data_IF_614878317979
#
_entry.id   IF_614878317979
#
_cell.length_a   1.000
_cell.length_b   1.000
_cell.length_c   1.000
_cell.angle_alpha   90.00
_cell.angle_beta   90.00
_cell.angle_gamma   90.00
#
_symmetry.space_group_name_H-M   'P 1'
#
loop_
_entity.id
_entity.type
_entity.pdbx_description
1 polymer ?
#
# COMPACT_ATOMS: atom_id res chain seq x y z
N UNK A 1 13.53 -20.00 -6.87
CA UNK A 1 13.44 -18.93 -7.78
C UNK A 1 13.97 -17.69 -7.48
N UNK A 2 14.90 -17.32 -8.59
CA UNK A 2 15.43 -15.87 -8.32
C UNK A 2 14.45 -14.54 -8.22
N UNK A 3 14.67 -14.24 -7.54
CA UNK A 3 14.01 -12.59 -7.14
C UNK A 3 14.84 -11.66 -7.03
N UNK A 4 15.61 -11.73 -7.84
CA UNK A 4 17.07 -10.63 -8.04
C UNK A 4 16.29 -9.54 -9.36
N UNK A 5 16.60 -8.35 -9.22
CA UNK A 5 16.32 -7.50 -10.53
C UNK A 5 16.98 -8.02 -11.34
N UNK A 6 16.07 -7.50 -12.79
CA UNK A 6 16.62 -7.99 -14.41
C UNK A 6 16.93 -6.16 -14.51
N UNK A 7 17.78 -6.05 -15.63
CA UNK A 7 18.21 -5.04 -15.91
C UNK A 7 17.37 -3.74 -16.74
N UNK A 8 16.04 -4.18 -16.86
CA UNK A 8 14.88 -3.62 -17.28
C UNK A 8 13.74 -3.14 -16.16
N UNK A 9 14.17 -4.36 -15.10
CA UNK A 9 13.26 -3.58 -14.04
C UNK A 9 14.40 -2.46 -13.23
N UNK A 10 16.13 -2.44 -13.27
CA UNK A 10 16.75 -1.60 -12.54
C UNK A 10 16.57 -0.48 -13.51
N UNK A 11 16.65 -0.33 -14.87
CA UNK A 11 16.65 1.14 -15.36
C UNK A 11 14.96 1.99 -15.38
N UNK A 12 13.97 0.82 -15.16
CA UNK A 12 12.83 1.86 -14.35
C UNK A 12 12.72 2.30 -13.21
N UNK A 13 13.42 1.28 -12.40
CA UNK A 13 13.73 2.32 -10.82
C UNK A 13 14.07 3.03 -10.74
N UNK A 14 15.12 3.46 -11.87
CA UNK A 14 16.05 4.27 -11.52
C UNK A 14 15.99 5.98 -12.36
N UNK A 15 14.83 5.16 -13.28
CA UNK A 15 13.99 6.17 -13.75
C UNK A 15 13.31 6.99 -12.65
N UNK A 16 12.16 6.15 -12.34
CA UNK A 16 11.37 6.34 -11.42
C UNK A 16 11.81 7.10 -9.79
N UNK A 17 13.10 6.61 -9.42
CA UNK A 17 13.88 7.53 -8.43
C UNK A 17 14.28 8.97 -8.92
N UNK A 18 14.61 8.89 -10.16
CA UNK A 18 14.94 9.98 -10.68
C UNK A 18 13.46 11.27 -10.71
N UNK A 19 12.53 10.74 -11.21
CA UNK A 19 10.88 11.07 -11.04
C UNK A 19 10.84 11.89 -9.55
N UNK A 20 10.84 10.42 -9.17
CA UNK A 20 10.35 10.78 -7.44
C UNK A 20 11.52 12.15 -6.67
N UNK A 21 12.80 12.37 -6.74
CA UNK A 21 13.54 13.22 -6.12
C UNK A 21 13.42 14.12 -5.65
N UNK A 22 12.14 15.51 -6.33
CA UNK A 22 11.75 16.67 -6.05
C UNK A 22 10.49 16.40 -5.17
N UNK A 23 9.99 15.31 -4.77
CA UNK A 23 8.94 14.74 -4.05
C UNK A 23 9.55 13.94 -2.80
N UNK A 24 10.67 13.58 -2.18
CA UNK A 24 10.93 12.94 -1.53
C UNK A 24 10.67 14.00 -0.03
N UNK A 25 10.42 14.66 -0.16
CA UNK A 25 10.13 15.55 1.40
C UNK A 25 8.96 16.09 1.00
N UNK A 26 8.34 16.50 2.46
CA UNK A 26 7.03 17.21 2.74
C UNK A 26 6.92 18.19 3.75
N UNK A 27 6.20 19.29 3.49
CA UNK A 27 6.18 20.21 4.46
C UNK A 27 5.45 20.27 5.44
N UNK A 28 5.78 19.44 6.73
CA UNK A 28 5.16 19.11 7.54
C UNK A 28 3.63 19.82 8.54
N UNK A 29 3.97 21.36 8.07
CA UNK A 29 2.90 22.44 9.05
C UNK A 29 2.51 22.75 7.61
N UNK A 30 2.17 22.69 6.56
CA UNK A 30 1.31 23.12 5.89
C UNK A 30 0.39 21.66 5.07
N UNK A 31 0.58 20.60 5.54
CA UNK A 31 0.06 19.20 5.00
C UNK A 31 -1.23 18.79 5.91
N UNK A 32 -2.32 18.63 4.94
CA UNK A 32 -3.53 17.86 5.33
C UNK A 32 -3.32 16.70 5.71
N UNK A 33 -4.20 15.87 6.23
CA UNK A 33 -4.20 14.53 5.93
C UNK A 33 -4.67 13.43 5.05
N UNK A 34 -4.88 14.34 3.77
CA UNK A 34 -4.73 13.63 2.37
C UNK A 34 -3.22 12.78 1.73
N UNK A 35 -2.45 13.75 1.74
CA UNK A 35 -1.08 13.65 1.90
C UNK A 35 -1.20 13.44 -0.35
N UNK A 36 -1.97 13.80 -1.12
CA UNK A 36 -2.08 13.54 -2.15
C UNK A 36 -1.22 14.95 -3.15
N UNK A 37 -0.03 14.26 -4.32
CA UNK A 37 0.19 15.76 -4.78
C UNK A 37 -0.29 15.31 -6.79
N UNK A 38 -1.10 16.30 -7.11
CA UNK A 38 -1.31 16.20 -8.51
C UNK A 38 -0.51 16.28 -9.43
N UNK A 39 0.78 17.02 -9.01
CA UNK A 39 2.04 17.14 -9.87
C UNK A 39 2.36 15.71 -10.31
N UNK A 40 2.92 15.17 -9.05
CA UNK A 40 3.47 13.90 -9.08
C UNK A 40 2.23 12.16 -9.89
N UNK A 41 1.20 12.60 -9.18
CA UNK A 41 0.20 11.39 -10.16
C UNK A 41 0.03 11.43 -11.60
N UNK A 42 0.30 13.17 -11.58
CA UNK A 42 0.43 13.30 -13.38
C UNK A 42 1.48 13.02 -14.05
N UNK A 43 2.63 12.77 -13.65
CA UNK A 43 4.26 12.76 -13.92
C UNK A 43 4.50 11.44 -14.09
N UNK A 44 3.91 10.27 -13.18
CA UNK A 44 3.67 9.05 -12.76
C UNK A 44 3.04 8.44 -14.10
N UNK A 45 1.32 9.22 -14.25
CA UNK A 45 0.98 8.65 -15.35
C UNK A 45 1.42 8.92 -16.97
N UNK A 46 1.99 10.04 -17.51
CA UNK A 46 2.73 10.44 -18.39
C UNK A 46 4.04 9.60 -18.36
N UNK A 47 4.51 8.89 -17.46
CA UNK A 47 5.74 7.96 -17.62
C UNK A 47 5.12 6.89 -17.49
N UNK A 48 3.89 6.44 -17.37
CA UNK A 48 3.86 4.51 -17.88
C UNK A 48 3.94 4.03 -16.92
N UNK A 49 4.51 4.37 -15.64
CA UNK A 49 4.77 3.37 -14.39
C UNK A 49 4.24 2.92 -13.99
N UNK A 50 2.59 3.12 -14.21
CA UNK A 50 1.19 2.66 -13.48
C UNK A 50 0.83 1.58 -14.46
N UNK A 51 1.47 1.35 -15.63
CA UNK A 51 1.02 0.65 -16.75
C UNK A 51 2.07 -0.23 -17.10
N UNK A 52 2.91 -1.02 -16.55
CA UNK A 52 3.76 -1.21 -16.55
C UNK A 52 3.66 -2.77 -16.84
N UNK A 53 2.65 -3.28 -15.85
CA UNK A 53 1.89 -4.56 -16.02
C UNK A 53 0.97 -5.09 -17.12
N UNK A 54 0.89 -4.37 -17.96
CA UNK A 54 0.24 -4.83 -19.13
C UNK A 54 0.91 -5.08 -20.19
N UNK A 55 2.35 -4.57 -19.57
CA UNK A 55 3.95 -5.85 -20.44
C UNK A 55 3.82 -6.64 -19.79
N UNK A 56 3.44 -7.58 -21.05
CA UNK A 56 4.29 -9.09 -20.35
C UNK A 56 5.54 -9.41 -20.17
N UNK A 57 5.96 -8.73 -20.87
CA UNK A 57 7.89 -8.54 -20.57
C UNK A 57 7.96 -8.34 -19.18
N UNK A 58 7.11 -7.33 -18.54
CA UNK A 58 7.93 -7.03 -17.39
C UNK A 58 6.79 -7.48 -16.17
N UNK A 59 5.57 -7.55 -16.42
CA UNK A 59 4.17 -8.47 -15.69
C UNK A 59 4.22 -7.44 -14.06
N UNK A 60 3.48 -8.08 -13.56
CA UNK A 60 2.86 -7.73 -12.06
C UNK A 60 4.31 -8.06 -11.50
N UNK A 61 5.45 -8.36 -11.27
CA UNK A 61 6.57 -8.41 -10.65
C UNK A 61 7.26 -7.25 -10.42
N UNK A 62 7.30 -6.81 -11.72
CA UNK A 62 8.27 -4.73 -11.90
C UNK A 62 6.83 -4.27 -11.18
N UNK A 63 5.70 -4.48 -11.62
CA UNK A 63 4.70 -3.50 -11.02
C UNK A 63 4.48 -3.38 -9.11
N UNK A 64 4.85 -4.40 -8.99
CA UNK A 64 5.08 -4.67 -7.13
C UNK A 64 6.13 -3.68 -6.41
N UNK A 65 7.75 -4.36 -7.49
CA UNK A 65 8.37 -3.31 -6.85
C UNK A 65 8.54 -1.41 -7.41
N UNK A 66 7.74 -1.46 -8.34
CA UNK A 66 7.50 0.37 -8.68
C UNK A 66 6.37 0.75 -7.55
N UNK A 67 5.01 -0.07 -7.14
CA UNK A 67 4.11 0.50 -5.75
C UNK A 67 5.46 0.37 -4.54
N UNK A 68 6.01 -0.87 -4.42
CA UNK A 68 6.92 -0.40 -2.59
C UNK A 68 7.61 0.52 -3.33
N UNK A 69 8.33 0.95 -4.08
CA UNK A 69 9.27 2.38 -4.54
C UNK A 69 8.63 3.50 -4.00
N UNK A 70 7.11 3.75 -4.86
CA UNK A 70 6.57 4.56 -4.85
C UNK A 70 5.78 4.99 -2.91
N UNK A 71 5.58 3.60 -2.61
CA UNK A 71 5.02 3.93 -1.37
C UNK A 71 5.69 4.33 -0.03
N UNK A 72 7.19 4.37 -0.68
CA UNK A 72 8.04 5.02 0.29
C UNK A 72 7.85 6.38 0.33
N UNK A 73 7.69 7.39 -0.76
CA UNK A 73 7.40 8.32 -1.02
C UNK A 73 6.12 9.30 0.44
N UNK A 74 6.55 10.52 0.85
CA UNK A 74 5.46 10.97 1.85
C UNK A 74 4.08 11.08 1.20
N UNK A 75 4.25 11.14 0.24
CA UNK A 75 2.56 11.48 -0.57
C UNK A 75 1.61 10.16 -0.68
N UNK A 76 0.49 10.32 -0.53
CA UNK A 76 -0.14 8.95 -0.77
C UNK A 76 -0.61 9.28 -2.14
N UNK A 77 -0.19 8.23 -3.43
CA UNK A 77 -0.26 7.75 -4.31
C UNK A 77 -1.21 6.43 -4.58
N UNK A 78 -2.38 6.88 -5.41
CA UNK A 78 -2.89 5.37 -5.83
C UNK A 78 -2.34 4.68 -7.09
N UNK A 79 -1.41 4.07 -6.74
CA UNK A 79 -0.33 2.99 -7.71
C UNK A 79 -0.73 1.03 -7.00
N UNK A 80 -0.72 1.21 -6.01
CA UNK A 80 -1.17 -0.20 -6.02
C UNK A 80 -1.98 -0.89 -6.62
N UNK A 81 -3.27 0.14 -6.29
CA UNK A 81 -4.60 -1.21 -7.03
C UNK A 81 -4.63 -0.85 -8.98
N UNK A 82 -3.92 0.67 -9.08
CA UNK A 82 -3.77 1.07 -10.33
C UNK A 82 -2.60 -0.21 -10.95
N UNK A 83 -1.79 -0.20 -10.75
CA UNK A 83 -0.45 -1.24 -11.21
C UNK A 83 -0.75 -2.67 -11.11
N UNK A 84 -1.72 -3.02 -10.04
CA UNK A 84 -1.46 -4.97 -9.74
C UNK A 84 -2.61 -5.14 -9.97
N UNK A 85 -3.70 -4.45 -9.52
CA UNK A 85 -5.48 -5.06 -10.17
C UNK A 85 -5.78 -4.45 -11.11
N UNK A 86 -5.59 -3.25 -11.59
CA UNK A 86 -6.11 -2.57 -13.01
C UNK A 86 -6.48 -3.71 -14.11
N UNK A 87 -4.69 -4.06 -14.33
CA UNK A 87 -4.26 -4.80 -15.35
C UNK A 87 -5.74 -6.24 -15.67
N UNK A 88 -5.73 -6.51 -14.84
CA UNK A 88 -6.91 -7.46 -14.56
C UNK A 88 -8.10 -7.25 -15.40
N UNK A 89 -9.01 -6.17 -15.19
CA UNK A 89 -10.14 -5.18 -15.31
C UNK A 89 -9.52 -4.83 -17.54
N UNK A 90 -8.63 -4.78 -17.65
CA UNK A 90 -8.19 -4.24 -19.06
C UNK A 90 -8.32 -3.04 -19.29
N UNK A 91 -7.76 -2.73 -20.19
CA UNK A 91 -6.95 -0.88 -20.82
C UNK A 91 -8.37 -0.20 -20.77
N UNK A 92 -9.53 -0.32 -20.49
CA UNK A 92 -10.80 0.54 -20.68
C UNK A 92 -11.11 1.38 -19.15
N UNK A 93 -10.30 0.97 -17.91
CA UNK A 93 -10.25 1.17 -17.00
C UNK A 93 -9.40 2.53 -16.27
N UNK A 94 -9.72 3.55 -15.69
CA UNK A 94 -9.09 4.62 -15.28
C UNK A 94 -8.44 4.09 -14.18
N UNK A 95 -7.40 5.24 -14.38
CA UNK A 95 -6.02 5.01 -13.01
C UNK A 95 -6.27 5.49 -11.35
N UNK A 96 -7.39 5.50 -11.09
CA UNK A 96 -8.18 5.68 -9.87
C UNK A 96 -8.98 4.96 -9.48
N UNK A 97 -8.96 3.58 -8.82
CA UNK A 97 -9.73 2.51 -8.36
C UNK A 97 -9.66 2.45 -7.04
N UNK A 98 -11.06 2.24 -6.28
CA UNK A 98 -11.35 1.73 -5.10
C UNK A 98 -12.21 0.45 -5.13
N UNK A 99 -11.64 -0.28 -4.06
CA UNK A 99 -12.31 -1.68 -3.97
C UNK A 99 -12.83 -1.69 -3.06
N UNK A 100 -14.21 -2.52 -2.82
CA UNK A 100 -15.42 -3.12 -2.40
C UNK A 100 -15.79 -3.95 -1.98
N UNK A 101 -16.28 -4.38 -1.13
CA UNK A 101 -16.98 -5.72 -0.96
C UNK A 101 -18.14 -5.48 -0.89
N UNK A 102 -19.10 -5.96 -1.52
CA UNK A 102 -20.27 -5.76 -1.58
C UNK A 102 -21.57 -6.03 -0.16
N UNK A 103 -20.93 -7.08 0.73
CA UNK A 103 -21.67 -6.80 1.94
C UNK A 103 -21.28 -5.46 2.98
N UNK A 104 -19.99 -5.33 2.49
CA UNK A 104 -19.64 -3.65 3.48
C UNK A 104 -19.67 -2.69 3.09
N UNK A 105 -20.01 -2.26 2.49
CA UNK A 105 -20.10 -0.96 1.19
C UNK A 105 -19.88 0.51 2.29
N UNK A 106 -20.14 0.56 4.29
CA UNK A 106 -20.25 1.25 4.65
C UNK A 106 -19.13 2.00 4.88
N UNK A 107 -17.68 1.42 4.95
CA UNK A 107 -16.54 1.66 5.26
C UNK A 107 -15.89 2.71 4.30
N UNK A 108 -15.26 3.48 4.95
CA UNK A 108 -13.76 4.63 4.26
C UNK A 108 -13.33 3.60 3.34
N UNK A 109 -13.38 4.47 1.93
CA UNK A 109 -12.76 4.05 0.72
C UNK A 109 -11.68 5.08 0.76
N UNK A 110 -10.45 4.75 0.67
CA UNK A 110 -9.10 5.25 -0.32
C UNK A 110 -9.15 5.56 -1.41
N UNK A 111 -8.77 6.64 -2.11
CA UNK A 111 -9.19 7.26 -3.17
C UNK A 111 -10.41 7.37 -3.87
N UNK A 112 -11.45 7.22 -3.13
CA UNK A 112 -12.78 7.23 -3.34
C UNK A 112 -13.51 8.70 -3.93
N UNK A 113 -13.50 9.36 -4.73
CA UNK A 113 -13.60 10.76 -5.46
C UNK A 113 -14.66 10.46 -6.76
N UNK A 114 -15.65 11.19 -7.10
CA UNK A 114 -16.25 11.73 -8.58
C UNK A 114 -15.60 10.53 -9.62
N UNK A 115 -15.77 10.29 -10.01
CA UNK A 115 -14.89 9.79 -11.49
C UNK A 115 -13.81 8.51 -11.27
N UNK A 116 -14.23 8.51 -9.58
CA UNK A 116 -13.20 7.35 -9.86
C UNK A 116 -13.99 5.57 -9.92
N UNK A 117 -12.88 4.88 -10.29
CA UNK A 117 -13.52 3.83 -10.72
C UNK A 117 -14.01 2.58 -9.57
N UNK A 118 -14.95 2.43 -9.34
CA UNK A 118 -14.95 1.35 -7.79
C UNK A 118 -15.42 0.05 -8.39
N UNK A 119 -14.78 -0.71 -8.01
CA UNK A 119 -14.66 -2.11 -8.01
C UNK A 119 -15.07 -3.20 -6.72
N UNK A 120 -16.60 -3.70 -7.32
CA UNK A 120 -17.40 -4.27 -6.42
C UNK A 120 -17.10 -5.97 -6.80
N UNK A 121 -16.84 -6.39 -5.38
CA UNK A 121 -16.12 -7.94 -5.21
C UNK A 121 -17.34 -8.54 -4.67
N UNK A 122 -18.54 -9.34 -5.14
CA UNK A 122 -19.14 -10.25 -4.91
C UNK A 122 -18.97 -11.26 -5.31
N UNK A 123 -20.64 -12.56 -5.56
CA UNK A 123 -19.89 -14.01 -6.48
C UNK A 123 -19.64 -13.02 -8.00
N UNK A 124 -19.31 -11.91 -8.25
CA UNK A 124 -18.81 -11.80 -9.61
C UNK A 124 -17.59 -10.62 -9.29
N UNK A 125 -16.78 -10.39 -9.85
CA UNK A 125 -16.04 -8.90 -10.28
C UNK A 125 -17.02 -7.97 -11.18
N UNK A 126 -17.36 -6.73 -10.54
CA UNK A 126 -18.03 -5.50 -12.00
C UNK A 126 -17.18 -4.21 -11.25
N UNK A 127 -17.25 -3.05 -11.77
CA UNK A 127 -17.34 -2.12 -11.80
C UNK A 127 -18.31 -0.65 -11.85
N UNK A 128 -18.21 0.15 -11.64
CA UNK A 128 -18.37 1.74 -12.15
C UNK A 128 -18.13 2.79 -11.94
N UNK A 129 -18.62 3.86 -12.45
CA UNK A 129 -17.62 4.99 -12.19
C UNK A 129 -18.06 6.01 -11.41
N UNK A 130 -18.44 6.04 -10.16
CA UNK A 130 -18.53 6.77 -9.48
C UNK A 130 -18.82 8.70 -9.44
N UNK A 131 -20.52 8.56 -9.19
CA UNK A 131 -21.17 9.98 -9.60
C UNK A 131 -20.70 10.51 -8.19
N UNK A 132 -20.59 11.93 -8.21
CA UNK A 132 -20.62 13.37 -7.03
C UNK A 132 -21.56 12.80 -5.87
N UNK A 133 -23.11 12.56 -5.96
CA UNK A 133 -23.93 12.17 -5.13
C UNK A 133 -23.79 10.36 -4.57
N UNK A 134 -22.59 9.69 -5.21
CA UNK A 134 -22.79 8.47 -4.28
C UNK A 134 -20.92 9.18 -3.38
N UNK A 135 -20.71 10.03 -2.97
CA UNK A 135 -19.29 10.13 -2.85
C UNK A 135 -19.40 10.70 -1.42
N UNK A 136 -19.34 10.60 -0.19
CA UNK A 136 -19.36 11.56 0.75
C UNK A 136 -17.61 11.26 1.16
N UNK A 137 -16.88 12.83 0.85
CA UNK A 137 -16.03 12.68 1.51
C UNK A 137 -15.53 13.44 3.24
N UNK A 138 -14.60 12.56 3.49
CA UNK A 138 -14.21 12.31 5.41
C UNK A 138 -12.86 12.63 4.82
N UNK A 139 -13.16 14.37 5.21
CA UNK A 139 -11.60 15.23 5.53
C UNK A 139 -10.74 15.16 6.31
N UNK A 140 -11.72 14.77 7.71
CA UNK A 140 -11.01 14.81 8.95
C UNK A 140 -10.65 13.28 9.28
N UNK A 141 -10.48 12.64 8.02
CA UNK A 141 -10.19 11.09 8.44
C UNK A 141 -8.39 11.00 8.39
N UNK A 142 -7.93 10.65 9.63
CA UNK A 142 -6.24 10.19 9.95
C UNK A 142 -5.82 9.11 9.63
N UNK A 143 -6.16 9.31 8.10
CA UNK A 143 -5.33 7.89 7.65
C UNK A 143 -4.37 8.09 6.87
N UNK A 144 -3.79 9.28 6.08
CA UNK A 144 -2.71 9.45 5.70
C UNK A 144 -2.97 9.48 3.71
N UNK A 145 -4.37 9.15 3.47
CA UNK A 145 -4.74 8.94 2.12
C UNK A 145 -6.03 9.44 2.54
N UNK A 146 -6.55 10.44 1.00
CA UNK A 146 -8.09 10.88 1.15
C UNK A 146 -9.19 9.63 0.73
N UNK A 147 -9.68 9.79 1.69
CA UNK A 147 -10.86 8.94 1.99
C UNK A 147 -12.42 9.51 2.04
N UNK A 148 -13.08 8.69 1.34
CA UNK A 148 -14.61 9.23 1.29
C UNK A 148 -15.59 7.38 1.64
N UNK A 149 -16.62 7.76 2.05
CA UNK A 149 -17.84 6.83 1.99
C UNK A 149 -18.62 6.92 0.71
N UNK A 150 -18.81 5.53 0.53
CA UNK A 150 -19.76 5.03 -0.65
C UNK A 150 -21.22 5.37 -0.27
N UNK A 151 -22.18 5.87 -1.01
CA UNK A 151 -23.45 6.40 -0.26
C UNK A 151 -24.27 4.80 -0.81
N UNK A 152 -24.11 4.42 -2.21
CA UNK A 152 -24.66 3.55 -2.65
C UNK A 152 -24.14 2.94 -3.90
N UNK A 153 -24.39 1.90 -4.29
CA UNK A 153 -24.06 0.96 -5.36
C UNK A 153 -24.92 0.83 -6.37
N UNK A 154 -24.76 1.46 -7.68
CA UNK A 154 -25.69 1.18 -8.63
C UNK A 154 -25.97 -0.09 -9.12
N UNK A 155 -27.52 -0.60 -9.46
CA UNK A 155 -27.61 -1.61 -10.37
C UNK A 155 -26.97 -1.44 -11.59
N UNK A 156 -26.84 -0.80 -12.09
CA UNK A 156 -25.77 -1.24 -13.38
C UNK A 156 -24.64 -0.81 -12.89
N UNK A 157 -23.50 -2.22 -13.62
CA UNK A 157 -22.57 -1.97 -13.26
C UNK A 157 -21.42 -3.14 -14.68
N UNK A 158 -20.71 -2.97 -14.94
CA UNK A 158 -20.12 -3.32 -15.67
C UNK A 158 -19.71 -5.42 -15.38
N UNK A 159 -19.86 -5.78 -15.69
CA UNK A 159 -18.87 -7.50 -15.28
C UNK A 159 -17.39 -7.16 -15.89
N UNK A 160 -16.66 -7.94 -15.42
CA UNK A 160 -15.61 -8.35 -15.47
C UNK A 160 -15.21 -9.84 -15.67
N UNK A 161 -14.65 -10.36 -16.90
CA UNK A 161 -13.83 -11.59 -17.00
C UNK A 161 -13.05 -12.36 -16.23
N UNK A 162 -12.98 -12.20 -15.04
CA UNK A 162 -11.75 -12.07 -13.96
C UNK A 162 -12.87 -13.69 -12.89
N UNK A 163 -12.16 -14.20 -12.30
CA UNK A 163 -12.21 -14.91 -10.82
C UNK A 163 -11.93 -14.24 -9.87
N UNK A 164 -13.26 -14.30 -8.88
CA UNK A 164 -12.92 -13.58 -7.42
C UNK A 164 -11.66 -14.17 -6.75
N UNK A 165 -11.38 -15.05 -7.15
CA UNK A 165 -9.83 -15.84 -6.61
C UNK A 165 -8.66 -15.03 -7.10
N UNK A 166 -8.72 -14.75 -8.38
CA UNK A 166 -7.72 -14.06 -9.05
C UNK A 166 -7.35 -12.58 -8.60
N UNK A 167 -8.34 -12.12 -8.49
CA UNK A 167 -8.86 -10.51 -8.35
C UNK A 167 -8.09 -10.35 -6.84
N UNK A 168 -9.05 -11.06 -5.92
CA UNK A 168 -7.83 -10.96 -4.26
C UNK A 168 -6.89 -11.61 -4.33
N UNK A 169 -6.08 -12.34 -5.19
CA UNK A 169 -4.79 -12.70 -5.47
C UNK A 169 -4.06 -11.58 -5.74
N UNK A 170 -4.40 -10.70 -7.03
CA UNK A 170 -3.79 -9.27 -7.00
C UNK A 170 -4.32 -8.06 -6.13
N UNK A 171 -5.00 -8.20 -5.25
CA UNK A 171 -5.57 -7.40 -4.58
C UNK A 171 -4.26 -7.60 -3.32
N UNK A 172 -4.11 -8.87 -3.02
CA UNK A 172 -3.49 -9.33 -1.18
C UNK A 172 -1.98 -8.79 -1.87
N UNK A 173 -1.51 -9.15 -2.87
CA UNK A 173 -0.05 -8.53 -3.62
C UNK A 173 -0.10 -7.13 -3.85
N UNK A 174 -1.05 -6.66 -4.22
CA UNK A 174 -1.14 -5.21 -3.85
C UNK A 174 -1.00 -4.35 -2.43
N UNK A 175 -1.74 -4.92 -1.34
CA UNK A 175 -1.52 -4.34 -0.44
C UNK A 175 -0.74 -4.62 0.01
N UNK A 176 0.97 -6.00 0.16
CA UNK A 176 1.27 -6.51 0.48
C UNK A 176 2.78 -5.46 0.01
N UNK A 177 2.96 -5.31 -1.28
CA UNK A 177 4.01 -4.55 -2.11
C UNK A 177 3.78 -2.94 -1.14
N UNK A 178 2.91 -2.19 -1.33
CA UNK A 178 2.37 -1.00 -0.43
C UNK A 178 3.07 -0.83 0.55
N UNK A 179 2.18 -2.14 1.51
CA UNK A 179 3.24 -2.07 2.88
C UNK A 179 4.45 -2.42 3.49
N UNK A 180 5.39 -2.60 1.94
CA UNK A 180 6.61 -3.12 2.44
C UNK A 180 7.23 -1.75 2.16
N UNK A 181 6.71 -1.26 0.92
CA UNK A 181 7.57 0.26 1.32
C UNK A 181 7.61 1.55 1.81
N UNK A 182 6.16 1.30 2.63
CA UNK A 182 5.56 2.68 3.62
C UNK A 182 6.71 1.37 5.24
N UNK A 183 6.51 0.56 5.24
CA UNK A 183 7.54 -0.21 6.26
C UNK A 183 8.66 -0.12 6.21
N UNK A 184 9.79 0.21 5.15
CA UNK A 184 10.50 0.54 4.88
C UNK A 184 11.21 2.19 5.37
N UNK A 185 10.03 2.59 4.68
CA UNK A 185 10.26 4.64 4.71
C UNK A 185 10.13 4.83 5.93
N UNK A 186 8.83 3.96 7.13
CA UNK A 186 8.60 4.47 8.32
C UNK A 186 10.08 4.19 9.41
N UNK A 187 10.57 2.64 8.67
CA UNK A 187 11.95 1.89 9.89
C UNK A 187 13.43 3.04 9.48
N UNK A 188 13.39 3.73 8.50
CA UNK A 188 14.31 4.29 7.97
C UNK A 188 14.05 5.56 8.60
N UNK A 189 13.25 6.28 8.54
CA UNK A 189 12.83 7.25 9.39
C UNK A 189 12.88 7.44 11.29
N UNK A 190 12.48 6.17 11.79
CA UNK A 190 12.89 5.60 12.90
C UNK A 190 14.12 5.60 13.23
N UNK A 191 15.00 5.03 12.19
CA UNK A 191 16.16 4.70 12.74
C UNK A 191 17.64 5.81 12.36
N UNK A 192 17.04 7.01 11.68
CA UNK A 192 17.45 7.74 11.64
C UNK A 192 17.61 9.02 13.02
N UNK A 193 16.33 9.11 13.55
CA UNK A 193 16.27 10.16 14.97
C UNK A 193 16.46 9.37 16.18
N UNK A 194 16.47 7.88 16.21
CA UNK A 194 17.01 6.46 17.32
C UNK A 194 18.74 7.15 17.01
N UNK A 195 19.55 7.63 16.02
CA UNK A 195 20.80 7.76 15.77
C UNK A 195 20.98 9.08 16.23
N UNK A 196 20.11 10.44 16.17
CA UNK A 196 20.55 11.61 16.18
C UNK A 196 20.28 11.91 17.96
N UNK A 197 18.56 11.11 18.13
CA UNK A 197 18.55 11.67 19.72
C UNK A 197 19.26 11.07 20.27
N UNK A 198 20.05 11.84 21.29
CA UNK A 198 20.45 11.90 22.81
C UNK A 198 20.00 12.00 23.85
N UNK A 199 19.77 10.81 24.90
CA UNK A 199 19.42 11.18 25.88
C UNK A 199 20.21 10.00 27.37
N UNK A 200 20.32 10.40 28.43
CA UNK A 200 21.00 9.75 29.24
C UNK A 200 22.51 9.56 28.88
N UNK A 201 23.18 10.91 28.35
CA UNK A 201 24.48 10.76 27.86
C UNK A 201 24.49 10.13 26.45
N UNK A 202 23.61 9.34 25.88
CA UNK A 202 24.08 8.84 24.62
C UNK A 202 23.17 8.98 23.34
N UNK A 203 23.24 8.53 22.14
CA UNK A 203 21.70 8.49 21.30
C UNK A 203 21.37 7.03 21.63
N UNK A 204 20.23 7.12 21.38
CA UNK A 204 19.05 6.53 21.90
C UNK A 204 19.27 4.94 21.21
N UNK A 205 19.45 5.13 20.13
CA UNK A 205 20.02 3.95 19.10
C UNK A 205 21.25 3.25 19.99
N UNK A 206 22.16 3.61 20.80
CA UNK A 206 22.88 2.52 20.96
C UNK A 206 22.85 1.99 22.70
N UNK A 207 21.32 1.99 23.23
CA UNK A 207 20.43 1.16 24.34
C UNK A 207 20.24 -0.33 23.63
N UNK A 208 20.14 -1.33 23.72
CA UNK A 208 19.78 -2.80 23.77
C UNK A 208 19.22 -2.95 22.95
N UNK A 209 17.91 -2.63 23.93
CA UNK A 209 16.64 -2.61 24.24
C UNK A 209 15.92 -2.11 22.73
N UNK A 210 16.63 -0.47 22.49
CA UNK A 210 16.15 -0.19 21.07
C UNK A 210 16.57 -1.05 19.90
N UNK A 211 18.06 -1.46 20.27
CA UNK A 211 18.74 -2.09 18.93
C UNK A 211 18.17 -3.63 18.81
N UNK A 212 18.01 -4.19 19.74
CA UNK A 212 16.94 -5.55 19.22
C UNK A 212 15.84 -5.15 18.36
N UNK A 213 14.64 -4.69 19.33
CA UNK A 213 13.72 -4.12 18.60
C UNK A 213 13.38 -3.03 17.58
N UNK A 214 14.39 -2.42 16.81
CA UNK A 214 14.46 -2.03 15.69
C UNK A 214 15.54 -2.79 14.59
N UNK A 215 16.29 -4.38 15.16
CA UNK A 215 16.33 -5.18 14.42
C UNK A 215 15.20 -6.19 13.92
N UNK A 216 14.27 -6.26 15.07
CA UNK A 216 13.30 -6.89 15.02
C UNK A 216 11.95 -6.57 13.84
N UNK A 217 12.04 -5.02 13.58
CA UNK A 217 11.35 -4.56 12.63
C UNK A 217 12.01 -4.50 11.35
N UNK A 218 13.15 -4.76 11.51
CA UNK A 218 13.86 -4.84 10.15
C UNK A 218 13.79 -6.01 9.55
N UNK A 219 13.79 -7.37 10.30
CA UNK A 219 13.36 -8.55 9.39
C UNK A 219 12.22 -8.67 9.20
N UNK A 220 11.07 -7.92 10.03
CA UNK A 220 9.68 -7.84 9.75
C UNK A 220 9.81 -7.03 8.33
N UNK A 221 10.07 -6.31 8.38
CA UNK A 221 10.18 -5.27 7.19
C UNK A 221 10.57 -6.28 5.78
N UNK A 222 11.90 -7.26 5.89
CA UNK A 222 12.17 -7.46 5.18
C UNK A 222 11.65 -8.76 4.01
N UNK A 223 10.76 -9.46 5.14
CA UNK A 223 9.89 -10.46 5.24
C UNK A 223 8.56 -9.87 4.36
N UNK A 224 7.63 -8.69 4.57
CA UNK A 224 6.63 -8.33 4.02
C UNK A 224 7.78 -8.12 2.63
N UNK A 225 8.52 -7.11 2.32
CA UNK A 225 8.87 -7.62 1.00
C UNK A 225 9.47 -8.25 0.42
N UNK A 226 9.83 -9.73 0.80
CA UNK A 226 10.27 -10.76 -0.05
C UNK A 226 8.80 -11.48 0.27
N UNK A 227 7.97 -11.75 0.65
CA UNK A 227 6.63 -12.34 0.30
C UNK A 227 6.00 -11.49 -0.78
N UNK A 228 5.95 -10.28 -0.53
CA UNK A 228 4.95 -9.62 -1.45
C UNK A 228 5.79 -10.37 -2.84
N UNK A 229 7.14 -9.41 -3.04
CA UNK A 229 7.63 -9.95 -4.30
C UNK A 229 7.40 -11.47 -4.68
N UNK A 230 7.95 -12.74 -3.79
CA UNK A 230 7.03 -13.67 -4.27
C UNK A 230 6.03 -14.17 -4.66
N UNK A 231 4.91 -13.29 -4.32
CA UNK A 231 3.72 -13.43 -4.15
C UNK A 231 3.33 -12.75 -5.85
N UNK A 232 4.27 -11.71 -5.84
CA UNK A 232 3.70 -11.30 -7.36
C UNK A 232 4.70 -12.44 -8.76
N UNK A 233 5.27 -12.60 -8.05
CA UNK A 233 6.07 -13.86 -9.03
C UNK A 233 5.42 -14.61 -9.61
N UNK A 234 4.77 -15.61 -8.20
CA UNK A 234 3.83 -16.71 -8.50
C UNK A 234 2.53 -16.88 -8.84
N UNK A 235 2.17 -15.41 -7.87
CA UNK A 235 0.21 -15.23 -8.14
C UNK A 235 -0.50 -16.33 -8.19
N UNK A 236 0.38 -17.09 -7.08
CA UNK A 236 -0.34 -18.20 -6.15
C UNK A 236 -1.00 -17.58 -4.90
N UNK A 237 -2.75 -17.62 -4.88
CA UNK A 237 -3.34 -17.31 -4.02
C UNK A 237 -2.92 -17.78 -2.72
N UNK A 238 -2.32 -18.87 -1.93
CA UNK A 238 -1.45 -18.83 -0.73
C UNK A 238 -0.58 -17.81 -0.58
N UNK A 239 0.55 -17.48 -1.30
CA UNK A 239 1.53 -17.06 -1.29
C UNK A 239 0.69 -15.95 -1.49
N UNK A 240 0.18 -14.96 -1.95
CA UNK A 240 -0.37 -13.66 -1.63
C UNK A 240 -1.34 -13.49 -0.57
N UNK A 241 -2.00 -14.56 0.09
CA UNK A 241 -2.51 -14.29 1.27
C UNK A 241 -1.62 -14.36 2.80
N UNK A 242 -0.41 -15.11 2.42
CA UNK A 242 0.39 -15.46 3.36
C UNK A 242 1.36 -13.71 3.30
N UNK A 243 1.45 -13.25 1.97
CA UNK A 243 2.07 -11.64 1.64
C UNK A 243 1.04 -10.75 2.28
N UNK A 244 0.19 -10.83 2.69
CA UNK A 244 -0.89 -9.81 2.97
C UNK A 244 -1.10 -9.96 4.46
N UNK A 245 -1.36 -11.43 5.12
CA UNK A 245 -1.19 -11.48 6.37
C UNK A 245 -0.04 -11.15 7.21
N UNK A 246 1.35 -11.48 6.57
CA UNK A 246 2.32 -11.25 7.18
C UNK A 246 2.54 -9.43 7.18
N UNK A 247 2.41 -8.80 6.11
CA UNK A 247 2.56 -7.00 6.14
C UNK A 247 1.49 -6.61 7.09
N UNK A 248 0.51 -6.97 7.41
CA UNK A 248 -1.16 -6.94 8.37
C UNK A 248 -0.46 -6.90 9.62
N UNK A 249 -0.17 -8.29 10.08
CA UNK A 249 0.41 -8.10 11.41
C UNK A 249 2.03 -7.54 11.79
N UNK A 250 2.46 -7.73 10.76
CA UNK A 250 3.93 -6.78 11.02
C UNK A 250 3.57 -5.78 10.76
N UNK A 251 3.29 -4.82 10.19
CA UNK A 251 2.03 -3.09 10.56
C UNK A 251 1.90 -3.05 12.02
N UNK A 252 1.05 -3.96 12.59
CA UNK A 252 0.17 -3.52 14.21
C UNK A 252 2.07 -3.67 14.93
N UNK A 253 2.66 -4.70 14.97
CA UNK A 253 3.96 -4.69 15.91
C UNK A 253 4.73 -3.16 15.16
N UNK A 254 5.16 -3.13 14.46
CA UNK A 254 6.15 -1.77 14.09
C UNK A 254 5.54 -0.99 14.30
N UNK A 255 4.69 -0.69 13.92
CA UNK A 255 4.14 0.82 13.77
C UNK A 255 4.08 1.26 15.95
N UNK A 256 3.12 0.37 16.61
CA UNK A 256 3.74 0.29 17.66
C UNK A 256 5.06 0.53 18.18
N UNK A 257 5.48 -0.05 18.46
CA UNK A 257 7.05 0.49 18.44
C UNK A 257 7.74 1.46 18.06
N UNK A 258 7.44 1.91 16.64
CA UNK A 258 8.25 3.29 15.81
C UNK A 258 7.37 4.36 16.73
N UNK A 259 6.35 4.34 17.33
CA UNK A 259 6.03 5.34 18.23
C UNK A 259 6.29 5.53 19.89
N UNK A 260 6.24 4.38 19.77
CA UNK A 260 7.17 4.37 21.32
C UNK A 260 8.34 4.65 21.23
N UNK A 261 9.49 4.60 20.16
CA UNK A 261 10.69 4.61 19.90
C UNK A 261 11.13 6.56 19.77
N UNK A 262 10.34 7.06 19.31
CA UNK A 262 9.61 8.59 19.51
C UNK A 262 9.59 8.86 20.78
N UNK A 263 8.89 8.15 21.69
CA UNK A 263 7.89 8.81 22.45
C UNK A 263 7.33 10.05 22.48
N UNK A 264 7.32 11.40 23.04
CA UNK A 264 6.65 12.28 23.21
C UNK A 264 6.55 12.90 21.39
N UNK A 265 7.89 12.81 21.01
CA UNK A 265 7.66 12.95 19.14
C UNK A 265 6.83 11.93 18.55
N UNK A 266 6.70 10.88 18.87
CA UNK A 266 5.38 10.03 17.94
C UNK A 266 4.11 10.12 18.18
N UNK A 267 4.26 11.37 18.95
CA UNK A 267 2.62 11.49 19.35
C UNK A 267 2.17 12.91 18.99
N UNK A 268 3.35 13.78 17.88
CA UNK A 268 3.15 14.82 17.11
C UNK A 268 3.13 14.77 15.55
N UNK A 269 2.84 15.85 14.89
CA UNK A 269 2.84 16.33 13.63
C UNK A 269 4.33 16.38 13.68
N UNK A 270 5.14 16.85 14.50
CA UNK A 270 6.45 17.58 14.31
C UNK A 270 7.48 16.13 13.24
N UNK A 271 7.55 15.15 13.70
CA UNK A 271 8.18 14.47 13.18
C UNK A 271 7.26 13.70 12.16
N UNK A 272 7.91 12.77 10.91
CA UNK A 272 7.02 12.61 9.77
C UNK A 272 6.70 11.24 9.71
N UNK A 273 7.10 10.35 10.53
CA UNK A 273 6.56 9.00 11.19
C UNK A 273 5.13 8.71 10.83
N UNK A 274 3.92 10.15 10.85
CA UNK A 274 2.52 9.59 10.51
C UNK A 274 2.11 9.29 9.58
N UNK A 275 3.30 9.96 8.48
CA UNK A 275 2.66 10.14 7.13
C UNK A 275 3.08 8.67 6.52
N UNK A 276 3.68 7.54 7.14
CA UNK A 276 3.46 5.96 6.78
C UNK A 276 2.72 5.68 7.63
N UNK A 277 2.86 5.64 9.11
CA UNK A 277 2.04 4.88 9.86
C UNK A 277 0.64 5.06 9.70
N UNK A 278 0.07 6.04 9.72
CA UNK A 278 -1.41 6.27 9.40
C UNK A 278 -1.70 5.41 8.08
N UNK A 279 -0.98 5.42 6.79
CA UNK A 279 -1.46 4.60 5.86
C UNK A 279 -1.25 3.30 6.21
N UNK A 280 -0.46 2.89 6.72
CA UNK A 280 0.01 1.28 7.18
C UNK A 280 -1.69 0.81 8.10
N UNK A 281 -1.76 1.77 9.20
CA UNK A 281 -3.13 1.37 9.72
C UNK A 281 -4.37 1.29 8.98
N UNK A 282 -4.79 1.66 7.94
CA UNK A 282 -5.69 1.94 7.15
C UNK A 282 -5.65 0.65 6.51
N UNK A 283 -4.55 -0.49 5.81
CA UNK A 283 -4.14 -0.73 4.97
C UNK A 283 -4.50 -2.34 5.89
N UNK A 284 -4.30 -2.55 7.16
CA UNK A 284 -4.67 -3.42 8.15
C UNK A 284 -5.72 -4.16 7.95
N UNK A 285 -6.76 -3.22 7.79
CA UNK A 285 -8.27 -3.23 8.00
C UNK A 285 -8.63 -4.29 6.46
N UNK A 286 -7.93 -3.68 5.23
CA UNK A 286 -8.34 -4.34 4.16
C UNK A 286 -8.12 -5.96 3.47
N UNK A 287 -9.45 -6.00 3.04
CA UNK A 287 -9.55 -7.88 2.87
C UNK A 287 -9.87 -8.59 3.46
N UNK A 288 -10.54 -7.59 4.43
CA UNK A 288 -11.29 -8.66 6.25
C UNK A 288 -10.08 -8.70 7.18
N UNK A 289 -9.08 -7.95 6.93
CA UNK A 289 -7.92 -7.94 7.84
C UNK A 289 -6.84 -9.29 7.93
N UNK A 290 -6.38 -8.95 8.80
CA UNK A 290 -4.98 -10.74 8.97
C UNK A 290 -5.91 -11.81 9.36
N UNK A 291 -7.00 -11.40 9.94
CA UNK A 291 -8.09 -12.93 10.48
C UNK A 291 -8.43 -13.60 8.72
N UNK A 292 -9.47 -12.98 8.35
CA UNK A 292 -9.35 -13.62 7.25
C UNK A 292 -8.25 -13.62 6.10
N UNK A 293 -7.09 -12.97 5.94
CA UNK A 293 -6.06 -13.23 5.34
C UNK A 293 -5.36 -14.85 5.99
N UNK A 294 -5.09 -14.77 7.20
CA UNK A 294 -4.92 -16.28 7.66
C UNK A 294 -5.76 -17.53 7.43
N UNK A 295 -7.00 -17.07 7.15
CA UNK A 295 -8.23 -18.12 6.98
C UNK A 295 -7.77 -18.42 5.43
N UNK A 296 -7.79 -17.64 4.87
CA UNK A 296 -7.51 -18.02 2.81
C UNK A 296 -6.12 -18.44 2.93
N UNK A 297 -5.25 -17.81 3.72
CA UNK A 297 -3.28 -19.20 3.73
C UNK A 297 -3.62 -20.36 3.71
N UNK A 298 -4.84 -20.56 5.17
CA UNK A 298 -4.43 -22.27 5.33
C UNK A 298 -6.10 -22.69 4.73
N UNK A 299 -6.57 -22.60 3.77
CA UNK A 299 -7.48 -22.69 2.84
C UNK A 299 -6.66 -23.07 1.56
N UNK A 300 -5.90 -22.41 1.37
CA UNK A 300 -5.38 -22.71 -0.10
C UNK A 300 -4.17 -23.51 0.39
N UNK A 301 -3.66 -23.29 1.74
CA UNK A 301 -2.50 -24.62 1.56
C UNK A 301 -3.00 -25.91 2.23
N UNK A 302 -4.23 -26.13 2.73
CA UNK A 302 -4.42 -27.53 3.54
C UNK A 302 -6.22 -27.88 3.79
N UNK A 303 -6.63 -27.21 2.56
CA UNK A 303 -8.00 -26.59 2.38
C UNK A 303 -8.68 -27.94 1.65
N UNK A 304 -7.46 -29.01 0.50
CA UNK A 304 -8.10 -29.87 -0.26
C UNK A 304 -8.32 -31.05 0.34
#
# INVERSE_FOLDING_TARGET
>A
MDLSLNPDQMAILDALDSLAKPYASLSLHDTGFALIDAGLDRELADGGFLDVAFDPDLGIGSAAIIVERLARLPQAIEAALSAIVRPLLGDGIGSSLCIIDEGNVRRPLRFLREGATVVVVGDTITSFTASADQVRAEPEALYGYPVATLLWIPAERTAHDVTVEDFRTHWRIAIAAEAAGLLAAALESVCTYTAERHQFGRPLASFQGMRHRLAEAQVRTNGVYWLAMKAAATLDPADAALAALHAQESARVVVYDFHQFLGGMGMTLEHPLHLWTYRLKLLTGEIGGRGANALAAAEALWGG
#
